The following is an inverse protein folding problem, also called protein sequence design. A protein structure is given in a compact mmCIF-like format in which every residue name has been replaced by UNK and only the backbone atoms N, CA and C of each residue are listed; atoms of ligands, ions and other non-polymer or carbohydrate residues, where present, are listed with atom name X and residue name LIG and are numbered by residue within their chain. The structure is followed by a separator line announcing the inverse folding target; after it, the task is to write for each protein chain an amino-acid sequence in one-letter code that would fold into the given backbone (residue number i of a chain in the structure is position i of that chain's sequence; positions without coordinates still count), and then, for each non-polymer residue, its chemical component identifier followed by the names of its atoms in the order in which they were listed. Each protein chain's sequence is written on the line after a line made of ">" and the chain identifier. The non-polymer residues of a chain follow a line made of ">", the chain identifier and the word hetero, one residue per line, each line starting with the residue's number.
data_IF_058004793726
#
_entry.id   IF_058004793726
#
_cell.length_a   1.000
_cell.length_b   1.000
_cell.length_c   1.000
_cell.angle_alpha   90.00
_cell.angle_beta   90.00
_cell.angle_gamma   90.00
#
_symmetry.space_group_name_H-M   'P 1'
#
loop_
_entity.id
_entity.type
_entity.pdbx_description
1 polymer ?
#
# COMPACT_ATOMS: atom_id res chain seq x y z
N UNK A 1 23.91 27.12 17.11
CA UNK A 1 23.92 26.99 15.52
C UNK A 1 22.95 25.86 14.79
N UNK A 2 21.66 27.08 14.07
CA UNK A 2 20.60 26.07 14.23
C UNK A 2 21.08 25.82 12.78
N UNK A 3 21.19 24.40 12.04
CA UNK A 3 21.04 23.88 10.43
C UNK A 3 19.90 24.31 9.81
N UNK A 4 19.65 25.30 9.65
CA UNK A 4 18.81 25.63 8.37
C UNK A 4 18.50 24.14 7.50
N UNK A 5 17.37 23.39 7.61
CA UNK A 5 17.38 22.57 6.54
C UNK A 5 16.76 23.38 5.47
N UNK A 6 17.32 24.05 4.42
CA UNK A 6 16.90 24.60 3.13
C UNK A 6 17.14 23.42 2.00
N UNK A 7 15.78 22.67 2.51
CA UNK A 7 15.40 21.91 1.07
C UNK A 7 14.81 22.82 0.43
N UNK A 8 14.74 23.26 -0.49
CA UNK A 8 14.75 24.27 -1.99
C UNK A 8 13.35 23.53 -2.71
N UNK A 9 11.98 23.77 -2.31
CA UNK A 9 11.03 23.08 -2.86
C UNK A 9 10.48 23.66 -4.45
N UNK A 10 11.27 22.42 -5.04
CA UNK A 10 11.26 22.84 -6.80
C UNK A 10 10.07 21.39 -6.86
N UNK A 11 8.89 21.56 -7.21
CA UNK A 11 7.89 20.79 -7.77
C UNK A 11 8.18 19.10 -7.29
N UNK A 12 8.78 18.51 -6.89
CA UNK A 12 8.95 17.15 -6.49
C UNK A 12 8.09 17.13 -5.00
N UNK A 13 6.59 16.64 -4.47
CA UNK A 13 6.89 16.01 -3.44
C UNK A 13 7.27 14.81 -3.20
N UNK A 14 8.57 14.54 -2.21
CA UNK A 14 9.60 13.73 -2.13
C UNK A 14 8.62 12.45 -1.93
N UNK A 15 8.73 11.18 -2.88
CA UNK A 15 7.59 9.63 -2.36
C UNK A 15 7.69 9.86 -1.00
N UNK A 16 8.43 10.18 -0.09
CA UNK A 16 8.20 9.93 1.45
C UNK A 16 7.46 10.79 2.16
N UNK A 17 7.07 12.44 1.48
CA UNK A 17 5.83 13.04 1.71
C UNK A 17 4.43 12.24 1.66
N UNK A 18 4.58 11.68 0.35
CA UNK A 18 2.97 10.71 0.32
C UNK A 18 3.32 9.99 1.05
N UNK A 19 4.07 9.06 1.45
CA UNK A 19 4.00 7.56 2.40
C UNK A 19 3.84 8.59 4.17
N UNK A 20 4.08 10.02 4.51
CA UNK A 20 3.85 9.97 5.89
C UNK A 20 2.27 10.65 5.64
N UNK A 21 1.01 10.13 4.76
CA UNK A 21 0.13 10.40 4.74
C UNK A 21 -0.50 9.33 5.63
N UNK A 22 -1.30 9.12 6.81
CA UNK A 22 -2.10 8.90 7.26
C UNK A 22 -2.88 7.29 6.56
N UNK A 23 -3.98 8.35 5.49
CA UNK A 23 -4.48 7.37 4.43
C UNK A 23 -3.53 6.34 4.10
N UNK A 24 -2.83 7.17 3.18
CA UNK A 24 -1.46 5.93 2.35
C UNK A 24 -1.33 5.09 3.08
N UNK A 25 -0.86 5.21 4.35
CA UNK A 25 -0.16 4.28 5.40
C UNK A 25 -1.14 3.38 5.67
N UNK A 26 -2.06 3.94 5.85
CA UNK A 26 -3.41 2.95 6.43
C UNK A 26 -3.84 1.84 4.92
N UNK A 27 -4.19 2.53 3.85
CA UNK A 27 -4.49 1.95 2.61
C UNK A 27 -2.89 0.71 1.94
N UNK A 28 -1.51 0.81 2.24
CA UNK A 28 -0.97 0.30 2.18
C UNK A 28 -0.77 -0.85 3.08
N UNK A 29 -1.23 -0.32 4.48
CA UNK A 29 -0.95 -1.74 5.77
C UNK A 29 -2.41 -2.59 4.63
N UNK A 30 -3.44 -1.79 4.74
CA UNK A 30 -4.92 -2.72 4.74
C UNK A 30 -4.08 -3.58 3.13
N UNK A 31 -3.28 -2.88 2.27
CA UNK A 31 -3.09 -3.83 0.96
C UNK A 31 -2.15 -5.15 1.24
N UNK A 32 -1.51 -5.22 2.20
CA UNK A 32 0.00 -6.01 2.64
C UNK A 32 -0.99 -6.79 3.44
N UNK A 33 -1.60 -6.45 3.84
CA UNK A 33 -1.82 -7.28 5.32
C UNK A 33 -3.30 -8.47 4.31
N UNK A 34 -3.99 -7.41 3.86
CA UNK A 34 -5.32 -8.76 2.58
C UNK A 34 -4.67 -9.12 1.75
N UNK A 35 -3.38 -8.61 0.91
CA UNK A 35 -3.65 -9.35 0.00
C UNK A 35 -1.79 -10.50 0.37
N UNK A 36 -1.38 -10.07 0.99
CA UNK A 36 0.16 -10.89 1.37
C UNK A 36 -0.41 -12.26 2.04
N UNK A 37 -1.00 -12.67 2.89
CA UNK A 37 -1.10 -13.85 3.36
C UNK A 37 -1.38 -14.90 1.76
N UNK A 38 -2.76 -14.23 1.15
CA UNK A 38 -2.52 -14.93 -0.29
C UNK A 38 -1.84 -15.41 -1.04
N UNK A 39 -0.73 -14.04 -1.76
CA UNK A 39 0.35 -14.23 -2.41
C UNK A 39 1.16 -15.06 -1.61
N UNK A 40 1.68 -15.39 -0.05
CA UNK A 40 2.65 -15.81 0.31
C UNK A 40 2.32 -17.41 0.38
N UNK A 41 0.95 -18.08 0.50
CA UNK A 41 0.29 -19.16 0.56
C UNK A 41 0.70 -19.64 -1.22
N UNK A 42 0.06 -18.39 -2.31
CA UNK A 42 0.45 -18.69 -3.54
C UNK A 42 2.09 -19.29 -4.14
N UNK A 43 2.82 -18.44 -3.47
CA UNK A 43 4.35 -18.78 -3.91
C UNK A 43 4.71 -20.05 -3.41
N UNK A 44 4.27 -19.87 -1.98
CA UNK A 44 4.68 -21.43 -1.02
C UNK A 44 4.05 -22.90 -2.03
N UNK A 45 2.95 -22.36 -2.42
CA UNK A 45 1.97 -23.34 -3.48
C UNK A 45 3.13 -23.98 -4.71
N UNK A 46 3.77 -22.33 -5.25
CA UNK A 46 4.55 -22.91 -6.35
C UNK A 46 6.17 -23.85 -6.41
N UNK A 47 6.54 -23.63 -4.56
CA UNK A 47 7.38 -23.55 -4.41
C UNK A 47 7.51 -25.23 -3.38
N UNK A 48 6.47 -25.44 -3.84
CA UNK A 48 6.06 -27.53 -3.38
C UNK A 48 5.81 -27.44 -2.12
N UNK A 49 6.04 -26.34 -1.32
CA UNK A 49 6.02 -26.60 -0.02
C UNK A 49 4.82 -27.26 0.81
N UNK A 50 4.03 -27.42 -0.11
CA UNK A 50 2.54 -28.34 0.10
C UNK A 50 2.25 -29.39 -0.08
N UNK A 51 1.95 -30.74 0.51
CA UNK A 51 1.67 -31.92 -0.52
C UNK A 51 0.64 -32.10 -1.31
N UNK A 52 -0.37 -30.70 -1.12
CA UNK A 52 -1.57 -31.05 -2.18
C UNK A 52 -0.56 -29.83 -3.27
N UNK A 53 -0.69 -29.89 -4.29
CA UNK A 53 -0.28 -29.55 -5.34
C UNK A 53 -0.94 -28.40 -6.04
N UNK A 54 -2.12 -28.02 -5.61
CA UNK A 54 -3.27 -26.90 -5.92
C UNK A 54 -3.70 -26.63 -4.94
N UNK A 55 -3.60 -25.75 -3.66
CA UNK A 55 -3.78 -25.42 -2.50
C UNK A 55 -4.89 -23.98 -3.25
N UNK A 56 -6.08 -24.51 -2.92
CA UNK A 56 -7.37 -23.51 -2.89
C UNK A 56 -7.67 -22.70 -2.02
N UNK A 57 -7.23 -21.93 -1.30
CA UNK A 57 -7.26 -20.89 -0.02
C UNK A 57 -8.43 -19.88 -0.39
N UNK A 58 -9.74 -20.34 -0.06
CA UNK A 58 -10.99 -19.43 -1.12
C UNK A 58 -11.50 -18.31 -0.14
N UNK A 59 -11.36 -18.47 1.15
CA UNK A 59 -11.24 -17.48 1.83
C UNK A 59 -10.30 -16.53 2.36
N UNK A 60 -9.52 -16.74 1.84
CA UNK A 60 -7.92 -15.93 1.68
C UNK A 60 -8.61 -14.86 0.36
N UNK A 61 -8.24 -15.56 -0.61
CA UNK A 61 -8.85 -14.96 -1.84
C UNK A 61 -10.03 -13.99 -1.92
N UNK A 62 -11.50 -14.54 -0.86
CA UNK A 62 -12.13 -13.06 -0.55
C UNK A 62 -12.22 -12.44 0.28
N UNK A 63 -10.92 -12.47 1.43
CA UNK A 63 -10.05 -11.42 2.00
C UNK A 63 -9.45 -10.61 1.34
N UNK A 64 -8.84 -11.02 0.33
CA UNK A 64 -7.54 -10.40 -0.74
C UNK A 64 -8.28 -9.34 -1.24
N UNK A 65 -9.44 -9.91 -2.04
CA UNK A 65 -10.60 -9.09 -2.87
C UNK A 65 -11.34 -8.08 -1.98
N UNK A 66 -11.74 -8.42 -0.74
CA UNK A 66 -12.66 -7.86 -0.04
C UNK A 66 -11.64 -6.33 0.62
N UNK A 67 -10.15 -6.82 0.65
CA UNK A 67 -9.38 -5.89 0.59
C UNK A 67 -8.16 -5.00 0.58
N UNK A 68 -8.23 -5.45 -0.72
CA UNK A 68 -7.96 -4.60 -2.05
C UNK A 68 -8.02 -3.54 -2.42
N UNK A 69 -9.79 -3.49 -2.75
CA UNK A 69 -10.35 -2.46 -3.07
C UNK A 69 -10.62 -1.01 -2.79
N UNK A 70 -10.93 -1.28 -1.30
CA UNK A 70 -11.09 -0.63 -0.23
C UNK A 70 -9.76 0.42 0.13
N UNK A 71 -8.47 -0.51 0.09
CA UNK A 71 -6.84 0.12 0.05
C UNK A 71 -6.75 0.59 -0.54
N UNK A 72 -6.90 -0.04 -2.10
CA UNK A 72 -6.56 1.15 -3.36
C UNK A 72 -7.00 2.48 -3.19
N UNK A 73 -8.25 2.56 -2.78
CA UNK A 73 -9.36 3.43 -2.80
C UNK A 73 -9.10 4.51 -1.91
N UNK A 74 -8.30 4.65 -0.65
CA UNK A 74 -7.71 4.77 0.41
C UNK A 74 -6.32 5.69 0.08
N UNK A 75 -5.10 4.81 -0.64
CA UNK A 75 -3.98 4.97 -1.39
C UNK A 75 -4.42 6.11 -2.87
N UNK A 76 -5.16 6.02 -3.40
CA UNK A 76 -5.61 7.16 -4.14
C UNK A 76 -6.35 8.40 -3.60
N UNK A 77 -7.23 8.25 -2.66
CA UNK A 77 -7.66 9.12 -1.91
C UNK A 77 -6.36 10.23 -1.17
N UNK A 78 -5.69 9.41 -0.67
CA UNK A 78 -4.51 10.45 -0.16
C UNK A 78 -3.45 10.79 -0.90
N UNK A 79 -3.60 10.39 -2.03
CA UNK A 79 -2.95 11.23 -2.75
C UNK A 79 -3.48 12.01 -3.88
N UNK A 80 -4.54 12.12 -3.80
CA UNK A 80 -5.61 13.34 -4.74
C UNK A 80 -6.07 13.81 -3.73
N UNK A 81 -6.30 13.96 -2.30
CA UNK A 81 -5.79 15.28 -1.39
C UNK A 81 -4.80 15.47 -0.83
N UNK A 82 -3.62 14.84 -0.96
CA UNK A 82 -2.45 15.60 -1.42
C UNK A 82 -2.04 16.75 -2.57
N UNK A 83 -2.25 16.21 -3.77
CA UNK A 83 -2.18 17.00 -4.87
C UNK A 83 -2.81 18.19 -4.75
N UNK A 84 -4.34 18.10 -4.77
CA UNK A 84 -5.08 19.70 -4.30
C UNK A 84 -4.54 20.26 -3.25
N UNK A 85 -3.84 19.72 -2.38
CA UNK A 85 -3.26 20.93 -1.34
C UNK A 85 -2.06 21.53 -1.60
N UNK A 86 -1.52 20.94 -2.75
CA UNK A 86 0.48 21.02 -3.23
C UNK A 86 -0.62 22.42 -4.68
N UNK A 87 -1.52 22.41 -4.77
CA UNK A 87 -1.71 23.05 -5.82
C UNK A 87 -2.89 24.30 -5.28
N UNK A 88 -3.00 24.55 -4.26
CA UNK A 88 -3.28 25.33 -3.44
C UNK A 88 -2.45 26.00 -2.21
N UNK A 89 -1.65 26.01 -2.28
CA UNK A 89 -0.18 26.79 -1.54
C UNK A 89 0.45 26.95 -2.91
#
# INVERSE_FOLDING_TARGET
>A
MRLVQTTIPIGELTMWEYLKSWWVRAGLVGLVVGSGPLVSIMVAARLGFYHDPNPNPVFLGMLAGLTFWPSVALIAFGIWRRRKQAHAA
#
